data_IF_536117665467
#
_entry.id   IF_536117665467
#
_cell.length_a   1.000
_cell.length_b   1.000
_cell.length_c   1.000
_cell.angle_alpha   90.00
_cell.angle_beta   90.00
_cell.angle_gamma   90.00
#
_symmetry.space_group_name_H-M   'P 1'
#
loop_
_entity.id
_entity.type
_entity.pdbx_description
1 polymer ?
#
# COMPACT_ATOMS: atom_id res chain seq x y z
N UNK A 1 6.25 -12.55 59.85
CA UNK A 1 6.88 -12.73 58.64
C UNK A 1 8.10 -11.33 58.39
N UNK A 2 9.19 -11.20 59.09
CA UNK A 2 10.03 -10.27 58.74
C UNK A 2 10.18 -10.01 57.70
N UNK A 3 10.34 -8.79 56.90
CA UNK A 3 10.46 -8.65 56.00
C UNK A 3 11.67 -8.32 55.95
N UNK A 4 12.53 -8.87 55.08
CA UNK A 4 14.07 -8.42 54.82
C UNK A 4 14.09 -7.38 54.05
N UNK A 5 13.93 -5.86 54.04
CA UNK A 5 14.66 -4.80 53.25
C UNK A 5 15.59 -5.28 52.51
N UNK A 6 16.87 -5.48 52.66
CA UNK A 6 17.85 -5.56 52.00
C UNK A 6 17.58 -7.01 50.61
N UNK A 7 16.86 -7.56 50.97
CA UNK A 7 15.98 -8.51 49.77
C UNK A 7 15.34 -7.52 48.69
N UNK A 8 14.49 -7.21 49.36
CA UNK A 8 13.54 -5.95 48.50
C UNK A 8 14.08 -5.14 47.41
N UNK A 9 15.56 -4.21 48.27
CA UNK A 9 16.65 -3.25 47.79
C UNK A 9 17.46 -3.77 46.54
N UNK A 10 17.52 -5.45 46.52
CA UNK A 10 18.57 -5.98 45.61
C UNK A 10 17.31 -6.34 44.49
N UNK A 11 16.07 -6.83 44.36
CA UNK A 11 15.21 -7.33 43.65
C UNK A 11 15.15 -5.92 42.75
N UNK A 12 14.99 -4.57 43.65
CA UNK A 12 14.45 -3.41 43.07
C UNK A 12 15.95 -2.82 42.16
N UNK A 13 16.69 -3.26 42.11
CA UNK A 13 18.03 -2.92 41.46
C UNK A 13 17.81 -3.34 40.62
N UNK A 14 18.13 -4.84 40.29
CA UNK A 14 17.91 -5.74 39.38
C UNK A 14 16.69 -5.21 38.62
N UNK A 15 15.22 -5.06 38.83
CA UNK A 15 14.61 -5.02 38.24
C UNK A 15 14.69 -3.27 37.65
N UNK A 16 15.13 -2.75 37.76
CA UNK A 16 15.24 -1.16 37.59
C UNK A 16 16.49 -1.76 36.15
N UNK A 17 17.58 -2.09 36.27
CA UNK A 17 18.56 -2.59 35.71
C UNK A 17 17.65 -3.33 34.08
N UNK A 18 16.91 -4.34 34.34
CA UNK A 18 16.37 -4.99 33.13
C UNK A 18 15.32 -4.18 32.46
N UNK A 19 15.03 -3.00 32.89
CA UNK A 19 13.92 -1.51 32.67
C UNK A 19 14.94 -0.82 31.86
N UNK A 20 16.26 -0.74 32.28
CA UNK A 20 16.77 0.41 31.07
C UNK A 20 17.46 -0.64 30.39
N UNK A 21 18.09 -1.59 30.06
CA UNK A 21 18.37 -2.63 29.51
C UNK A 21 17.12 -3.39 28.38
N UNK A 22 16.73 -2.94 28.44
CA UNK A 22 14.85 -3.05 28.03
C UNK A 22 14.90 -2.34 26.88
N UNK A 23 14.57 -1.47 27.56
CA UNK A 23 14.36 0.04 26.70
C UNK A 23 15.32 0.23 25.67
N UNK A 24 16.96 0.09 26.09
CA UNK A 24 18.53 0.32 25.30
C UNK A 24 18.27 -0.75 24.01
N UNK A 25 17.47 -1.68 24.48
CA UNK A 25 17.34 -3.08 23.40
C UNK A 25 16.05 -2.25 22.58
N UNK A 26 14.74 -1.86 22.82
CA UNK A 26 13.90 -1.78 22.23
C UNK A 26 14.44 -0.64 21.28
N UNK A 27 15.53 0.53 21.51
CA UNK A 27 15.86 1.41 21.35
C UNK A 27 16.42 0.78 19.31
N UNK A 28 17.48 -0.10 19.89
CA UNK A 28 18.42 -0.07 19.10
C UNK A 28 17.48 -1.40 17.81
N UNK A 29 16.56 -1.70 18.37
CA UNK A 29 15.52 -2.39 17.38
C UNK A 29 14.66 -1.56 16.64
N UNK A 30 14.59 -0.21 17.29
CA UNK A 30 13.79 0.64 16.82
C UNK A 30 14.77 1.46 15.59
N UNK A 31 15.62 1.86 15.73
CA UNK A 31 16.84 2.52 15.00
C UNK A 31 17.30 1.39 13.61
N UNK A 32 17.18 0.27 13.99
CA UNK A 32 17.78 -1.47 13.31
C UNK A 32 16.26 -1.17 12.04
N UNK A 33 15.06 -1.09 12.65
CA UNK A 33 14.22 -1.69 11.98
C UNK A 33 13.47 -0.01 10.80
N UNK A 34 14.13 0.72 11.27
CA UNK A 34 13.63 2.20 10.28
C UNK A 34 14.74 2.62 9.61
N UNK A 35 16.24 2.11 9.58
CA UNK A 35 17.14 1.89 9.01
C UNK A 35 17.39 0.89 7.21
N UNK A 36 16.39 -0.14 7.73
CA UNK A 36 16.21 -0.72 6.96
C UNK A 36 14.87 -1.15 6.26
N UNK A 37 13.63 -0.03 6.69
CA UNK A 37 12.66 -0.03 6.20
C UNK A 37 11.90 -1.04 6.24
N UNK A 38 12.36 -2.11 6.92
CA UNK A 38 11.54 -3.35 7.59
C UNK A 38 11.08 -3.89 8.64
N UNK A 39 9.64 -4.03 8.98
CA UNK A 39 9.62 -4.39 10.69
C UNK A 39 10.15 -5.60 10.70
N UNK A 40 10.89 -5.40 11.95
CA UNK A 40 11.47 -6.65 11.97
C UNK A 40 10.30 -8.19 12.16
N UNK A 41 9.13 -7.99 13.22
CA UNK A 41 8.21 -8.64 13.80
C UNK A 41 6.61 -8.22 13.26
N UNK A 42 6.54 -8.18 12.13
CA UNK A 42 5.04 -7.64 11.52
C UNK A 42 3.76 -8.38 12.11
N UNK A 43 4.33 -10.00 12.23
CA UNK A 43 3.01 -10.76 13.11
C UNK A 43 3.08 -10.25 14.56
N UNK A 44 4.28 -9.84 15.45
CA UNK A 44 4.17 -9.30 16.74
C UNK A 44 3.73 -8.26 16.77
N UNK A 45 3.86 -7.19 15.78
CA UNK A 45 3.34 -5.47 16.08
C UNK A 45 1.88 -5.91 15.79
N UNK A 46 1.48 -6.40 14.68
CA UNK A 46 -0.06 -6.74 14.66
C UNK A 46 -0.86 -7.48 15.53
N UNK A 47 -0.16 -8.73 16.45
CA UNK A 47 -0.84 -9.19 17.30
C UNK A 47 -0.84 -8.06 18.58
N UNK A 48 0.09 -7.09 18.90
CA UNK A 48 -0.06 -6.39 19.96
C UNK A 48 -0.76 -5.06 19.68
N UNK A 49 -0.87 -4.70 18.14
CA UNK A 49 -1.85 -3.99 17.92
C UNK A 49 -3.48 -4.26 17.85
N UNK A 50 -4.06 -5.37 17.92
CA UNK A 50 -5.27 -6.54 17.78
C UNK A 50 -5.60 -6.37 19.46
N UNK A 51 -4.61 -7.10 20.20
CA UNK A 51 -4.56 -6.71 21.68
C UNK A 51 -4.99 -5.42 22.24
N UNK A 52 -4.81 -4.63 22.11
CA UNK A 52 -4.81 -3.16 22.18
C UNK A 52 -6.09 -1.94 21.75
N UNK A 53 -6.41 -2.94 20.27
CA UNK A 53 -7.68 -1.94 20.05
C UNK A 53 -8.43 -1.79 20.79
N UNK A 54 -9.40 -2.90 21.16
CA UNK A 54 -10.62 -2.69 21.90
C UNK A 54 -10.55 -1.78 23.27
N UNK A 55 -8.90 -2.00 23.96
CA UNK A 55 -9.09 -0.85 25.47
C UNK A 55 -8.98 0.45 24.43
N UNK A 56 -8.16 0.22 23.82
CA UNK A 56 -8.09 2.08 22.72
C UNK A 56 -9.46 2.77 22.47
N UNK A 57 -9.61 1.92 21.38
CA UNK A 57 -11.45 2.12 21.20
C UNK A 57 -11.99 3.04 22.56
N UNK A 58 -12.39 2.08 23.49
CA UNK A 58 -13.11 2.19 24.70
C UNK A 58 -13.01 3.59 25.38
N UNK A 59 -11.23 3.63 25.43
CA UNK A 59 -10.46 4.51 26.14
C UNK A 59 -10.79 6.50 25.27
N UNK A 60 -10.90 6.33 23.83
CA UNK A 60 -11.15 7.44 23.09
C UNK A 60 -12.88 7.56 22.81
N UNK A 61 -13.53 6.21 22.87
CA UNK A 61 -15.15 7.06 23.65
C UNK A 61 -14.85 7.37 24.57
N UNK A 62 -14.78 7.07 25.33
CA UNK A 62 -14.79 7.35 27.44
C UNK A 62 -14.33 9.09 26.64
N UNK A 63 -13.12 9.22 26.07
CA UNK A 63 -12.76 10.77 26.01
C UNK A 63 -13.62 11.63 25.05
N UNK A 64 -14.31 10.89 24.52
CA UNK A 64 -15.52 12.30 23.84
C UNK A 64 -14.29 12.14 22.35
N UNK A 65 -13.39 11.14 21.98
CA UNK A 65 -12.13 11.78 21.04
C UNK A 65 -13.00 10.72 19.55
N UNK A 66 -12.33 11.16 18.55
CA UNK A 66 -12.95 10.16 17.26
C UNK A 66 -11.95 8.87 17.06
N UNK A 67 -13.06 8.24 17.66
CA UNK A 67 -12.90 6.15 17.43
C UNK A 67 -12.64 6.10 16.25
N UNK A 68 -12.48 6.57 14.97
CA UNK A 68 -12.15 6.52 13.74
C UNK A 68 -10.58 6.97 13.31
N UNK A 69 -10.04 7.21 14.13
CA UNK A 69 -8.38 8.03 14.66
C UNK A 69 -7.47 6.23 14.60
N UNK A 70 -8.29 5.72 15.50
CA UNK A 70 -7.80 4.52 16.09
C UNK A 70 -8.00 3.43 14.70
N UNK A 71 -8.92 3.76 13.96
CA UNK A 71 -9.24 2.39 12.76
C UNK A 71 -8.33 2.98 11.82
N UNK A 72 -8.01 4.46 11.69
CA UNK A 72 -6.96 4.91 10.72
C UNK A 72 -5.55 4.46 10.41
N UNK A 73 -5.05 4.75 11.76
CA UNK A 73 -3.86 4.51 12.57
C UNK A 73 -3.90 2.89 12.45
N UNK A 74 -4.91 2.06 12.32
CA UNK A 74 -4.19 0.39 12.28
C UNK A 74 -4.18 0.53 10.84
N UNK A 75 -5.04 0.83 9.76
CA UNK A 75 -4.66 0.33 8.07
C UNK A 75 -3.68 1.08 8.05
N UNK A 76 -3.29 2.13 8.19
CA UNK A 76 -1.83 2.83 8.13
C UNK A 76 -0.51 1.56 8.38
N UNK A 77 -0.64 1.38 9.54
CA UNK A 77 -0.02 0.13 10.32
C UNK A 77 0.13 -1.24 9.34
N UNK A 78 -0.98 -1.85 8.93
CA UNK A 78 -1.53 -2.79 8.08
C UNK A 78 -0.50 -2.65 6.80
N UNK A 79 -1.09 -1.50 5.88
CA UNK A 79 -0.61 -0.90 5.15
C UNK A 79 1.00 -0.57 4.97
N UNK A 80 1.78 -0.38 5.88
CA UNK A 80 3.34 -0.44 6.01
C UNK A 80 3.77 -1.68 6.45
N UNK A 81 3.07 -2.87 6.75
CA UNK A 81 3.43 -4.12 6.97
C UNK A 81 3.50 -5.01 5.80
N UNK A 82 2.25 -4.80 5.10
CA UNK A 82 2.50 -5.77 3.62
C UNK A 82 3.06 -4.48 2.66
N UNK A 83 3.38 -3.48 2.84
CA UNK A 83 3.96 -2.68 1.55
C UNK A 83 4.92 -3.37 0.77
N UNK A 84 6.19 -4.22 1.57
CA UNK A 84 7.27 -4.58 0.95
C UNK A 84 6.83 -5.60 0.10
N UNK A 85 5.69 -6.51 0.79
CA UNK A 85 5.61 -7.47 0.25
C UNK A 85 4.47 -7.48 -1.46
N UNK A 86 3.87 -6.02 -1.12
CA UNK A 86 2.91 -5.75 -1.86
C UNK A 86 3.42 -5.56 -3.47
N UNK A 87 4.87 -4.66 -3.15
CA UNK A 87 5.87 -4.05 -4.33
C UNK A 87 6.54 -5.25 -5.34
N UNK A 88 6.48 -6.19 -4.24
CA UNK A 88 7.20 -7.36 -5.19
C UNK A 88 6.04 -8.11 -6.05
N UNK A 89 4.70 -8.07 -6.33
CA UNK A 89 3.48 -8.35 -6.70
C UNK A 89 3.40 -7.80 -8.06
N UNK A 90 3.51 -8.79 -9.36
CA UNK A 90 2.95 -8.57 -10.35
C UNK A 90 2.15 -9.37 -11.56
N UNK A 91 1.57 -10.38 -10.79
CA UNK A 91 0.67 -10.64 -11.54
C UNK A 91 -0.91 -10.68 -10.70
N UNK A 92 -1.74 -10.90 -11.56
CA UNK A 92 -3.28 -11.25 -10.61
C UNK A 92 -3.94 -10.23 -9.83
N UNK A 93 -3.72 -8.65 -10.28
CA UNK A 93 -2.93 -7.66 -9.14
C UNK A 93 -5.13 -7.33 -9.07
N UNK A 94 -5.72 -7.11 -8.29
CA UNK A 94 -6.87 -6.24 -7.54
C UNK A 94 -6.97 -5.13 -7.59
N UNK A 95 -8.24 -4.20 -7.85
CA UNK A 95 -8.40 -3.47 -6.79
C UNK A 95 -9.92 -3.30 -6.83
N UNK A 96 -10.28 -3.32 -5.39
CA UNK A 96 -11.94 -3.71 -4.60
C UNK A 96 -12.26 -1.98 -4.39
N UNK A 97 -13.37 -1.73 -4.84
CA UNK A 97 -14.09 -0.46 -4.98
C UNK A 97 -15.40 -0.83 -4.23
N UNK A 98 -16.12 0.11 -3.05
CA UNK A 98 -16.95 -0.25 -2.83
C UNK A 98 -18.03 0.73 -3.81
N UNK A 99 -19.57 0.05 -3.67
CA UNK A 99 -20.45 0.22 -3.62
C UNK A 99 -20.97 2.08 -3.22
N UNK A 100 -20.60 2.11 -2.59
CA UNK A 100 -20.54 3.50 -1.67
C UNK A 100 -19.93 4.76 -2.78
N UNK A 101 -19.26 4.54 -3.70
CA UNK A 101 -19.04 5.71 -4.16
C UNK A 101 -19.58 5.51 -5.75
N UNK A 102 -20.85 4.72 -5.81
CA UNK A 102 -21.74 4.97 -7.06
C UNK A 102 -22.16 6.10 -6.68
N UNK A 103 -22.74 7.08 -8.28
CA UNK A 103 -23.97 8.05 -8.39
C UNK A 103 -25.42 7.34 -8.17
N UNK A 104 -26.16 7.63 -7.44
CA UNK A 104 -27.41 7.17 -7.62
C UNK A 104 -28.08 6.73 -9.07
N UNK A 105 -27.66 7.73 -10.13
CA UNK A 105 -27.79 7.64 -11.63
C UNK A 105 -26.85 6.96 -12.20
N UNK A 106 -26.11 5.27 -11.37
CA UNK A 106 -25.24 4.55 -12.12
C UNK A 106 -25.84 3.49 -12.32
N UNK A 107 -25.44 3.10 -14.07
CA UNK A 107 -26.63 2.12 -14.44
C UNK A 107 -25.74 1.18 -14.35
N UNK A 108 -25.06 0.64 -13.79
CA UNK A 108 -24.14 -0.32 -13.19
C UNK A 108 -25.16 -1.50 -12.94
N UNK A 109 -25.01 -2.94 -13.58
CA UNK A 109 -25.45 -3.91 -13.47
C UNK A 109 -24.94 -5.00 -12.55
N UNK A 110 -25.42 -5.28 -11.15
CA UNK A 110 -24.89 -6.19 -10.12
C UNK A 110 -25.06 -7.61 -10.95
N UNK A 111 -24.04 -8.55 -10.72
CA UNK A 111 -23.13 -9.44 -11.23
C UNK A 111 -23.37 -10.49 -9.92
N UNK A 112 -23.77 -11.39 -9.58
CA UNK A 112 -23.98 -12.60 -8.18
C UNK A 112 -22.83 -12.93 -7.71
N UNK A 113 -21.36 -12.81 -8.81
CA UNK A 113 -20.76 -13.20 -8.35
C UNK A 113 -19.37 -11.97 -8.22
N UNK A 114 -18.90 -11.22 -9.36
CA UNK A 114 -17.97 -10.17 -9.43
C UNK A 114 -18.65 -8.81 -8.65
N UNK A 115 -19.94 -8.46 -8.76
CA UNK A 115 -20.41 -7.14 -7.94
C UNK A 115 -20.87 -6.87 -9.03
N UNK A 116 -21.13 -5.16 -8.96
CA UNK A 116 -21.61 -3.93 -9.82
C UNK A 116 -20.43 -4.28 -11.11
N UNK A 117 -20.82 -4.22 -12.51
CA UNK A 117 -20.13 -4.17 -13.41
C UNK A 117 -20.19 -2.72 -14.04
N UNK A 118 -18.70 -1.65 -13.93
CA UNK A 118 -19.04 -0.45 -14.39
C UNK A 118 -19.00 -0.82 -15.79
N UNK A 119 -19.84 0.27 -16.50
CA UNK A 119 -20.13 0.55 -17.61
C UNK A 119 -19.31 1.95 -18.32
N UNK A 120 -18.65 2.48 -17.42
CA UNK A 120 -18.19 4.17 -17.89
C UNK A 120 -18.89 5.01 -18.20
N UNK A 121 -19.84 5.33 -16.91
CA UNK A 121 -20.99 6.04 -17.28
C UNK A 121 -20.63 7.55 -16.82
N UNK A 122 -19.71 7.81 -16.37
CA UNK A 122 -18.87 9.02 -16.14
C UNK A 122 -19.23 9.96 -15.26
N UNK A 123 -20.99 9.18 -14.06
CA UNK A 123 -21.68 9.63 -13.13
C UNK A 123 -20.64 9.66 -11.67
N UNK A 124 -19.40 8.95 -11.83
CA UNK A 124 -18.86 8.44 -10.54
C UNK A 124 -17.39 8.64 -11.03
N UNK A 125 -16.41 8.55 -9.62
CA UNK A 125 -15.05 8.63 -9.98
C UNK A 125 -14.41 7.09 -10.56
N UNK A 126 -15.39 6.18 -10.26
CA UNK A 126 -14.90 4.58 -10.62
C UNK A 126 -14.83 4.49 -12.02
N UNK A 127 -15.49 5.09 -12.91
CA UNK A 127 -15.14 5.00 -14.46
C UNK A 127 -13.66 5.72 -14.49
N UNK A 128 -12.55 6.35 -14.44
CA UNK A 128 -11.57 6.80 -14.00
C UNK A 128 -10.90 5.92 -13.13
N UNK A 129 -10.87 5.82 -12.04
CA UNK A 129 -10.34 4.55 -11.02
C UNK A 129 -9.91 3.58 -12.31
N UNK A 130 -11.14 2.58 -13.01
CA UNK A 130 -10.91 1.60 -13.95
C UNK A 130 -9.92 1.87 -15.23
N UNK A 131 -10.02 2.84 -15.54
CA UNK A 131 -8.79 3.49 -16.92
C UNK A 131 -7.80 3.16 -16.11
N UNK A 132 -7.64 3.74 -14.89
CA UNK A 132 -6.11 4.21 -14.40
C UNK A 132 -5.66 2.49 -13.72
N UNK A 133 -6.83 1.74 -13.37
CA UNK A 133 -6.21 0.41 -13.15
C UNK A 133 -5.58 -0.19 -14.28
N UNK A 134 -7.01 -0.38 -15.32
CA UNK A 134 -6.09 -0.78 -16.30
C UNK A 134 -5.14 -0.63 -17.16
N UNK A 135 -4.64 0.50 -17.18
CA UNK A 135 -2.93 1.08 -17.65
C UNK A 135 -1.66 0.26 -16.58
N UNK A 136 -2.21 -0.44 -15.16
CA UNK A 136 -1.37 -0.85 -14.56
C UNK A 136 -1.64 -2.20 -14.32
N UNK A 137 -2.13 -2.63 -14.92
CA UNK A 137 -2.55 -4.15 -14.60
C UNK A 137 -2.97 -4.85 -13.83
N UNK A 138 -4.44 -3.62 -13.12
CA UNK A 138 -5.10 -4.00 -12.04
C UNK A 138 -6.72 -4.57 -12.39
N UNK A 139 -7.10 -5.43 -11.92
CA UNK A 139 -8.14 -5.99 -12.23
C UNK A 139 -9.51 -5.52 -11.07
N UNK A 140 -10.23 -4.47 -11.46
CA UNK A 140 -11.35 -4.07 -10.85
C UNK A 140 -12.78 -4.57 -10.09
N UNK A 141 -12.67 -4.75 -9.51
CA UNK A 141 -14.13 -5.05 -8.75
C UNK A 141 -15.00 -4.16 -8.00
N UNK A 142 -16.04 -4.03 -8.26
CA UNK A 142 -17.13 -2.78 -7.19
C UNK A 142 -17.98 -3.84 -6.90
N UNK A 143 -17.59 -3.33 -5.67
CA UNK A 143 -18.27 -4.68 -4.63
C UNK A 143 -19.69 -4.02 -3.61
N UNK A 144 -20.54 -4.97 -3.61
CA UNK A 144 -21.93 -4.43 -2.74
C UNK A 144 -21.74 -4.32 -1.11
N UNK A 145 -20.60 -5.50 -0.72
CA UNK A 145 -19.92 -5.31 0.37
C UNK A 145 -18.98 -6.42 0.75
N UNK A 146 -18.76 -6.61 1.78
CA UNK A 146 -17.71 -7.23 2.53
C UNK A 146 -17.63 -8.92 2.12
N UNK A 147 -18.78 -9.47 1.53
CA UNK A 147 -18.97 -10.99 1.21
C UNK A 147 -18.41 -11.65 -0.15
N UNK A 148 -18.29 -10.48 -0.76
CA UNK A 148 -18.04 -10.64 -2.18
C UNK A 148 -16.31 -10.33 -2.53
N UNK A 149 -15.67 -9.79 -1.01
CA UNK A 149 -14.69 -10.13 -0.76
C UNK A 149 -13.76 -11.58 -1.39
N UNK A 150 -14.43 -12.22 -0.60
CA UNK A 150 -14.14 -13.92 -0.07
C UNK A 150 -14.46 -14.75 -1.53
N UNK A 151 -15.51 -14.45 -1.62
CA UNK A 151 -15.68 -14.74 -3.26
C UNK A 151 -14.87 -14.60 -4.43
N UNK A 152 -14.80 -13.32 -4.66
CA UNK A 152 -13.69 -13.05 -5.32
C UNK A 152 -12.02 -13.52 -5.36
N UNK A 153 -12.11 -13.47 -3.90
CA UNK A 153 -10.26 -14.50 -3.62
C UNK A 153 -10.43 -15.94 -3.99
N UNK A 154 -11.26 -16.42 -3.78
CA UNK A 154 -11.52 -18.22 -4.15
C UNK A 154 -11.74 -18.31 -5.55
N UNK A 155 -12.08 -17.42 -6.25
CA UNK A 155 -12.52 -17.90 -7.90
C UNK A 155 -11.30 -17.12 -8.79
N UNK A 156 -10.99 -15.73 -8.45
CA UNK A 156 -9.82 -14.98 -8.97
C UNK A 156 -9.14 -15.08 -8.59
N UNK A 157 -8.23 -15.73 -7.26
CA UNK A 157 -7.26 -15.74 -6.53
C UNK A 157 -6.18 -15.06 -7.00
N UNK A 158 -5.99 -14.06 -6.12
CA UNK A 158 -5.40 -12.46 -6.69
C UNK A 158 -4.19 -13.01 -5.82
N UNK A 159 -3.22 -12.54 -6.14
CA UNK A 159 -1.87 -12.14 -5.64
C UNK A 159 -1.66 -11.24 -4.51
N UNK A 160 -2.02 -9.65 -4.75
CA UNK A 160 -1.98 -8.45 -4.40
C UNK A 160 -3.65 -7.81 -4.21
N UNK A 161 -3.80 -7.48 -3.41
CA UNK A 161 -5.30 -6.35 -3.29
C UNK A 161 -4.91 -5.14 -2.90
N UNK A 162 -5.71 -4.07 -3.74
CA UNK A 162 -6.18 -3.01 -2.81
C UNK A 162 -7.40 -2.91 -2.70
N UNK A 163 -7.58 -2.79 -1.44
CA UNK A 163 -9.31 -2.12 -1.00
C UNK A 163 -9.71 -0.85 -0.83
N UNK A 164 -10.74 -0.39 -1.26
CA UNK A 164 -11.18 1.17 -0.71
C UNK A 164 -12.49 0.67 -0.04
N UNK A 165 -12.26 1.31 1.42
CA UNK A 165 -13.18 1.35 2.18
C UNK A 165 -13.37 2.32 3.31
N UNK A 166 -14.36 2.89 4.06
CA UNK A 166 -14.56 3.75 4.81
C UNK A 166 -13.26 2.74 6.01
N UNK A 167 -12.46 3.59 7.01
CA UNK A 167 -11.67 3.09 8.02
C UNK A 167 -12.15 1.58 8.52
N UNK A 168 -13.57 1.91 8.92
CA UNK A 168 -13.62 0.76 9.84
C UNK A 168 -13.96 -0.79 9.19
N UNK A 169 -14.41 -0.52 8.27
CA UNK A 169 -14.43 -1.74 7.13
C UNK A 169 -13.09 -2.33 6.90
N UNK A 170 -12.62 -1.10 6.18
CA UNK A 170 -11.34 -1.74 5.70
C UNK A 170 -9.91 -1.90 7.20
N UNK A 171 -10.56 -1.84 8.20
CA UNK A 171 -9.37 -2.13 9.40
C UNK A 171 -9.62 -3.76 9.70
N UNK A 172 -11.08 -4.09 9.52
CA UNK A 172 -11.52 -5.18 9.88
C UNK A 172 -11.05 -6.16 8.60
N UNK A 173 -11.40 -5.78 7.19
CA UNK A 173 -11.26 -6.46 5.71
C UNK A 173 -9.56 -7.23 5.76
N UNK A 174 -8.28 -6.19 6.16
CA UNK A 174 -7.50 -6.29 6.35
C UNK A 174 -7.09 -7.33 7.15
N UNK A 175 -7.39 -7.16 8.29
CA UNK A 175 -7.18 -8.35 8.96
C UNK A 175 -7.72 -9.66 8.77
N UNK A 176 -8.58 -9.78 8.07
CA UNK A 176 -9.31 -10.58 7.71
C UNK A 176 -7.96 -11.55 6.33
N UNK A 177 -7.90 -10.48 6.12
CA UNK A 177 -6.88 -10.68 4.37
C UNK A 177 -5.45 -11.19 4.25
N UNK A 178 -5.39 -11.87 5.58
CA UNK A 178 -3.58 -11.60 5.70
C UNK A 178 -3.23 -12.51 5.06
N UNK A 179 -3.06 -13.59 4.39
CA UNK A 179 -2.86 -14.40 3.15
C UNK A 179 -2.15 -13.91 1.89
N UNK A 180 -2.74 -12.90 1.28
CA UNK A 180 -2.10 -11.84 0.51
C UNK A 180 -1.55 -10.04 1.20
N UNK A 181 -0.61 -10.04 0.05
CA UNK A 181 0.01 -8.65 0.74
C UNK A 181 -1.13 -7.59 -0.08
N UNK A 182 -1.94 -6.62 1.15
CA UNK A 182 -3.01 -6.14 0.75
C UNK A 182 -2.64 -4.46 1.38
N UNK A 183 -3.36 -4.00 0.34
CA UNK A 183 -2.81 -1.96 0.99
C UNK A 183 -4.70 -1.58 0.62
N UNK A 184 -4.52 -0.43 1.98
CA UNK A 184 -6.28 0.63 2.15
C UNK A 184 -5.99 1.40 1.66
N UNK A 185 -7.36 1.99 1.06
CA UNK A 185 -7.05 3.85 0.55
C UNK A 185 -8.85 4.05 1.29
N UNK A 186 -8.62 4.73 2.26
CA UNK A 186 -9.68 5.37 2.49
C UNK A 186 -10.37 6.27 2.46
N UNK A 187 -12.06 6.47 1.84
CA UNK A 187 -12.77 6.98 1.70
C UNK A 187 -12.31 8.40 2.56
N UNK A 188 -12.36 9.84 1.82
CA UNK A 188 -12.67 10.88 2.18
C UNK A 188 -13.79 11.92 2.73
N UNK A 189 -14.76 10.71 3.08
CA UNK A 189 -16.12 11.48 3.52
C UNK A 189 -16.82 9.88 3.94
N UNK A 190 -17.05 10.07 5.31
CA UNK A 190 -17.88 8.58 5.98
C UNK A 190 -19.22 8.87 5.28
N UNK A 191 -19.86 7.65 4.71
CA UNK A 191 -21.06 7.28 4.43
C UNK A 191 -21.65 5.71 3.63
N UNK A 192 -22.58 5.79 3.25
CA UNK A 192 -22.98 4.38 2.01
C UNK A 192 -23.55 5.21 1.19
N UNK A 193 -23.44 6.13 0.94
CA UNK A 193 -23.79 6.99 -0.33
C UNK A 193 -23.18 7.86 -0.63
N UNK A 194 -22.75 8.10 -2.56
CA UNK A 194 -22.06 9.27 -2.98
C UNK A 194 -20.70 9.59 -2.36
N UNK A 195 -19.88 9.01 -1.48
CA UNK A 195 -18.96 8.73 -1.39
C UNK A 195 -17.55 9.45 -2.24
N UNK A 196 -16.71 10.21 -1.70
CA UNK A 196 -15.81 10.71 -2.30
C UNK A 196 -14.22 9.74 -2.09
N UNK A 197 -13.19 9.60 -3.07
CA UNK A 197 -12.16 8.77 -2.58
C UNK A 197 -11.17 9.42 -3.03
N UNK A 198 -9.87 10.08 -2.91
CA UNK A 198 -8.84 11.14 -3.67
C UNK A 198 -8.34 9.69 -4.44
N UNK A 199 -8.71 9.90 -5.81
CA UNK A 199 -8.22 8.88 -7.08
C UNK A 199 -6.93 8.79 -6.79
N UNK A 200 -5.91 10.23 -6.47
CA UNK A 200 -4.62 9.99 -6.59
C UNK A 200 -4.14 8.96 -5.81
N UNK A 201 -4.45 8.89 -4.57
CA UNK A 201 -3.90 8.29 -3.40
C UNK A 201 -3.57 6.75 -3.85
N UNK A 202 -4.78 6.28 -4.37
CA UNK A 202 -5.45 4.97 -5.19
C UNK A 202 -4.37 4.75 -6.06
N UNK A 203 -3.86 5.73 -7.36
CA UNK A 203 -2.90 5.52 -8.42
C UNK A 203 -1.29 5.95 -8.10
N UNK A 204 -1.20 6.50 -6.67
CA UNK A 204 -0.02 6.17 -5.77
C UNK A 204 0.19 5.39 -5.51
N UNK A 205 -0.77 4.28 -4.59
CA UNK A 205 -0.67 2.54 -4.05
C UNK A 205 -0.60 1.78 -5.32
N UNK A 206 -0.96 2.05 -6.38
CA UNK A 206 -1.16 1.21 -7.68
C UNK A 206 0.43 1.25 -8.00
N UNK A 207 1.04 2.13 -8.08
CA UNK A 207 2.60 2.49 -8.58
C UNK A 207 3.24 1.97 -7.71
N UNK A 208 3.35 2.00 -6.76
CA UNK A 208 4.37 1.21 -5.81
C UNK A 208 5.05 -0.51 -6.36
N UNK A 209 3.62 -0.91 -7.14
CA UNK A 209 3.92 -2.27 -7.91
C UNK A 209 4.71 -2.13 -8.81
N UNK A 210 4.57 -1.33 -9.69
CA UNK A 210 5.44 -0.88 -11.07
C UNK A 210 6.94 -0.31 -10.95
N UNK A 211 7.11 0.14 -9.64
CA UNK A 211 8.43 0.35 -9.55
C UNK A 211 9.42 -0.94 -9.27
N UNK A 212 8.98 -1.96 -8.85
CA UNK A 212 9.90 -3.31 -8.64
C UNK A 212 9.62 -3.84 -10.48
N UNK A 213 8.80 -3.50 -11.54
CA UNK A 213 9.41 -4.50 -12.60
C UNK A 213 9.99 -3.30 -13.36
N UNK A 214 10.45 -2.08 -13.44
CA UNK A 214 12.10 -1.49 -13.91
C UNK A 214 13.05 -1.62 -13.29
N UNK A 215 13.25 -2.21 -12.35
CA UNK A 215 14.24 -2.46 -11.39
C UNK A 215 15.16 -3.48 -12.09
N UNK A 216 14.22 -4.55 -11.95
CA UNK A 216 14.45 -5.69 -12.78
C UNK A 216 14.99 -5.98 -14.04
N UNK A 217 14.12 -5.40 -14.50
CA UNK A 217 14.53 -5.21 -16.56
C UNK A 217 16.30 -4.48 -16.49
N UNK A 218 16.33 -3.57 -15.32
CA UNK A 218 17.33 -2.69 -15.88
C UNK A 218 19.18 -3.36 -14.85
N UNK A 219 19.22 -4.51 -14.09
CA UNK A 219 20.36 -4.50 -14.26
C UNK A 219 21.57 -4.91 -15.44
N UNK A 220 20.91 -5.04 -16.62
CA UNK A 220 21.84 -5.27 -17.43
C UNK A 220 22.19 -4.50 -18.85
N UNK A 221 20.87 -3.20 -18.80
CA UNK A 221 21.47 -2.25 -19.88
C UNK A 221 22.51 -1.13 -19.64
N UNK A 222 22.98 -1.45 -18.60
CA UNK A 222 24.15 -0.23 -18.19
C UNK A 222 25.73 -0.96 -18.34
N UNK A 223 25.83 -2.36 -19.06
CA UNK A 223 26.50 -2.89 -19.73
C UNK A 223 27.27 -2.82 -20.96
N UNK A 224 25.70 -3.09 -21.57
CA UNK A 224 26.12 -2.32 -22.99
C UNK A 224 26.40 -1.15 -23.79
N UNK A 225 25.90 0.40 -22.89
CA UNK A 225 26.18 1.73 -23.16
C UNK A 225 28.06 1.72 -22.38
N UNK A 226 28.35 1.16 -21.78
CA UNK A 226 29.84 0.89 -21.66
C UNK A 226 30.47 0.71 -23.37
N UNK A 227 30.02 -0.53 -24.02
CA UNK A 227 30.41 -1.26 -25.16
C UNK A 227 30.42 -0.35 -26.46
N UNK A 228 29.23 0.48 -26.43
CA UNK A 228 29.17 1.21 -27.61
C UNK A 228 30.11 2.83 -27.71
N UNK A 229 30.22 2.66 -26.61
CA UNK A 229 31.20 4.62 -26.48
C UNK A 229 32.25 3.88 -26.88
N UNK A 230 32.60 2.53 -26.58
CA UNK A 230 34.41 2.38 -27.16
C UNK A 230 34.41 2.31 -28.46
N UNK A 231 33.02 1.59 -29.21
CA UNK A 231 33.58 1.75 -30.56
C UNK A 231 33.10 2.97 -31.58
N UNK A 232 32.46 3.97 -30.93
CA UNK A 232 32.54 5.52 -31.43
C UNK A 232 33.61 5.89 -31.13
N UNK A 233 34.87 5.87 -30.09
CA UNK A 233 36.15 6.77 -30.23
C UNK A 233 37.21 6.42 -31.15
N UNK A 234 36.59 4.63 -32.08
CA UNK A 234 37.41 4.38 -32.74
C UNK A 234 37.62 4.66 -34.34
N UNK A 235 35.96 5.56 -34.89
CA UNK A 235 35.40 5.56 -35.84
C UNK A 235 35.70 7.40 -36.13
N UNK A 236 36.41 8.03 -35.62
CA UNK A 236 36.45 9.69 -35.99
C UNK A 236 37.64 10.15 -36.29
N UNK A 237 37.86 9.39 -37.80
CA UNK A 237 38.73 10.24 -38.91
C UNK A 237 37.86 9.90 -40.52
N UNK A 238 37.91 10.53 -41.58
CA UNK A 238 37.22 10.36 -42.71
C UNK A 238 35.52 11.27 -42.41
N UNK A 239 35.59 12.25 -42.18
CA UNK A 239 34.78 13.38 -42.54
C UNK A 239 34.53 13.93 -44.26
N UNK A 240 34.15 13.45 -45.41
CA UNK A 240 34.17 14.20 -46.49
C UNK A 240 33.47 15.96 -46.39
N UNK A 241 34.42 16.39 -46.96
CA UNK A 241 34.04 17.64 -47.12
C UNK A 241 32.71 17.92 -48.07
N UNK A 242 31.68 19.16 -47.51
CA UNK A 242 30.70 19.46 -48.26
C UNK A 242 30.95 20.70 -48.82
N UNK A 243 30.71 20.82 -50.42
CA UNK A 243 31.02 21.70 -51.18
C UNK A 243 30.11 23.21 -50.60
N UNK A 244 30.64 24.25 -50.98
CA UNK A 244 30.18 25.31 -50.44
C UNK A 244 29.11 26.10 -51.24
N UNK A 245 27.98 25.15 -51.74
CA UNK A 245 26.57 25.71 -52.46
C UNK A 245 25.35 26.11 -51.79
N UNK A 246 25.27 25.22 -50.69
CA UNK A 246 24.13 24.76 -50.18
C UNK A 246 23.89 25.75 -48.90
N UNK A 247 23.49 27.27 -49.80
CA UNK A 247 22.86 28.14 -48.93
C UNK A 247 21.64 28.51 -49.32
N UNK A 248 20.18 28.45 -48.54
CA UNK A 248 19.25 29.17 -49.27
C UNK A 248 18.97 30.51 -48.52
N UNK A 249 18.96 31.58 -49.42
CA UNK A 249 19.04 32.84 -49.16
C UNK A 249 18.37 33.84 -50.13
N UNK A 250 17.38 34.44 -50.07
CA UNK A 250 17.28 35.82 -51.34
C UNK A 250 16.32 34.77 -52.60
N UNK A 251 15.09 34.80 -52.32
CA UNK A 251 13.87 35.31 -53.13
C UNK A 251 12.59 35.06 -52.69
#
# INVERSE_FOLDING_TARGET
MEINYETIGRFAIIALLFIIIFNILAILIGIYNIRRKKILFPKFVLFILYLFYAPLKYIFSTFSMNEQLVDEILVEIQNAVALDKFKKKNDRKILLLPQCLRNSRCRARCDPLYGFVCTGCGQCDIGQICEEAKARDFKVFVIPGGSFVRKIFTEYKPTSCIGVACPVELSESLQKTSMIPAQGVYLANDGCFETKVNVDDIIRKMEQTVLTSTQTILPNAQTDLTNTKNILSSTQTMLPTVPAWANPGDE
#
